data_IF_255782596678
#
_entry.id   IF_255782596678
#
_cell.length_a   1.000
_cell.length_b   1.000
_cell.length_c   1.000
_cell.angle_alpha   90.00
_cell.angle_beta   90.00
_cell.angle_gamma   90.00
#
_symmetry.space_group_name_H-M   'P 1'
#
loop_
_entity.id
_entity.type
_entity.pdbx_description
1 polymer ?
#
# COMPACT_ATOMS: atom_id res chain seq x y z
N UNK A 1 11.76 -20.94 -23.55
CA UNK A 1 12.50 -20.80 -23.88
C UNK A 1 13.32 -19.88 -22.60
N UNK A 2 14.77 -20.36 -22.13
CA UNK A 2 15.73 -19.41 -20.93
C UNK A 2 16.92 -18.85 -20.89
N UNK A 3 16.71 -17.99 -20.26
CA UNK A 3 17.89 -16.70 -20.34
C UNK A 3 19.01 -17.18 -18.97
N UNK A 4 19.78 -17.55 -19.12
CA UNK A 4 20.82 -17.34 -17.66
C UNK A 4 21.53 -16.07 -17.78
N UNK A 5 21.22 -15.22 -16.84
CA UNK A 5 21.93 -13.78 -16.40
C UNK A 5 22.95 -13.82 -15.19
N UNK A 6 23.85 -13.50 -15.08
CA UNK A 6 25.28 -13.41 -14.36
C UNK A 6 25.25 -12.11 -14.68
N UNK A 7 24.99 -12.04 -13.00
CA UNK A 7 25.32 -10.64 -12.42
C UNK A 7 26.31 -10.13 -11.65
N UNK A 8 26.87 -10.56 -11.10
CA UNK A 8 28.38 -11.08 -10.51
C UNK A 8 28.96 -12.56 -10.37
N UNK A 9 30.84 -11.77 -10.64
CA UNK A 9 30.87 -12.99 -10.21
C UNK A 9 30.85 -14.06 -9.38
N UNK A 10 31.80 -15.09 -9.41
CA UNK A 10 31.35 -16.32 -8.28
C UNK A 10 32.72 -16.09 -7.41
N UNK A 11 33.52 -15.64 -7.54
CA UNK A 11 34.57 -15.45 -6.36
C UNK A 11 34.85 -13.45 -6.44
N UNK A 12 35.05 -13.05 -5.34
CA UNK A 12 35.08 -13.91 -4.18
C UNK A 12 33.71 -13.54 -3.21
N UNK A 13 33.11 -14.16 -1.92
CA UNK A 13 32.23 -14.13 -1.25
C UNK A 13 31.80 -12.65 -0.89
N UNK A 14 31.15 -12.30 -1.52
CA UNK A 14 29.84 -10.90 -1.17
C UNK A 14 29.68 -11.41 0.18
N UNK A 15 29.40 -9.68 1.45
CA UNK A 15 28.06 -9.74 2.07
C UNK A 15 26.74 -10.19 2.25
N UNK A 16 26.61 -10.54 3.27
CA UNK A 16 25.02 -10.75 3.11
C UNK A 16 24.51 -9.33 2.61
N UNK A 17 23.50 -9.71 2.08
CA UNK A 17 22.71 -8.79 1.39
C UNK A 17 21.64 -8.10 2.57
N UNK A 18 21.56 -6.81 2.52
CA UNK A 18 20.92 -5.64 3.33
C UNK A 18 19.70 -5.29 2.38
N UNK A 19 18.77 -5.66 2.17
CA UNK A 19 17.50 -4.74 1.73
C UNK A 19 17.14 -3.72 2.94
N UNK A 20 17.31 -2.50 2.65
CA UNK A 20 16.88 -1.09 3.20
C UNK A 20 15.49 -1.23 3.04
N UNK A 21 15.14 -1.87 2.06
CA UNK A 21 13.58 -1.22 2.03
C UNK A 21 12.47 -2.02 2.98
N UNK A 22 11.65 -1.28 2.87
CA UNK A 22 10.77 -2.09 3.73
C UNK A 22 9.28 -2.88 2.94
N UNK A 23 8.89 -3.63 3.80
CA UNK A 23 7.44 -4.66 3.16
C UNK A 23 6.44 -3.74 2.40
N UNK A 24 6.07 -3.61 1.49
CA UNK A 24 4.95 -2.35 1.09
C UNK A 24 3.93 -3.56 1.06
N UNK A 25 2.44 -3.54 1.89
CA UNK A 25 1.61 -4.62 1.68
C UNK A 25 0.79 -3.56 0.75
N UNK A 26 0.48 -4.49 -0.26
CA UNK A 26 -0.40 -4.14 -1.14
C UNK A 26 -1.10 -5.03 -2.04
N UNK A 27 -2.47 -5.61 -1.40
CA UNK A 27 -3.19 -6.87 -2.08
C UNK A 27 -3.25 -6.87 -3.35
N UNK A 28 -3.73 -5.62 -4.13
CA UNK A 28 -3.65 -5.45 -5.83
C UNK A 28 -2.24 -5.79 -6.12
N UNK A 29 -1.18 -5.68 -5.47
CA UNK A 29 -0.20 -5.35 -6.80
C UNK A 29 0.64 -6.71 -6.07
N UNK A 30 -0.12 -7.61 -5.25
CA UNK A 30 0.75 -8.95 -4.52
C UNK A 30 1.27 -9.84 -5.80
N UNK A 31 0.17 -10.19 -6.62
CA UNK A 31 0.30 -10.98 -7.69
C UNK A 31 -0.22 -10.34 -9.04
N UNK A 32 0.24 -10.88 -9.70
CA UNK A 32 -0.46 -10.45 -11.16
C UNK A 32 -1.70 -11.09 -11.48
N UNK A 33 -1.94 -12.11 -10.81
CA UNK A 33 -3.70 -12.19 -10.98
C UNK A 33 -4.64 -11.47 -10.12
N UNK A 34 -3.83 -10.90 -8.92
CA UNK A 34 -4.89 -9.76 -8.20
C UNK A 34 -5.07 -8.63 -9.01
N UNK A 35 -4.06 -8.26 -9.43
CA UNK A 35 -4.15 -6.91 -10.26
C UNK A 35 -5.07 -7.44 -11.24
N UNK A 36 -5.14 -7.86 -12.21
CA UNK A 36 -5.95 -8.44 -13.48
C UNK A 36 -7.43 -8.64 -12.57
N UNK A 37 -7.49 -9.28 -11.35
CA UNK A 37 -9.09 -9.81 -10.82
C UNK A 37 -9.25 -8.24 -10.90
N UNK A 38 -8.28 -7.53 -9.71
CA UNK A 38 -8.80 -5.38 -9.68
C UNK A 38 -9.42 -5.14 -10.89
N UNK A 39 -8.86 -5.00 -11.69
CA UNK A 39 -8.90 -4.18 -12.60
C UNK A 39 -10.48 -4.75 -13.71
N UNK A 40 -10.18 -6.18 -13.71
CA UNK A 40 -11.48 -6.93 -14.35
C UNK A 40 -12.91 -6.39 -13.84
N UNK A 41 -12.87 -5.86 -12.04
CA UNK A 41 -13.73 -5.71 -11.08
C UNK A 41 -14.32 -4.03 -11.71
N UNK A 42 -13.01 -3.24 -11.76
CA UNK A 42 -13.29 -2.13 -11.87
C UNK A 42 -13.18 -1.61 -13.39
N UNK A 43 -13.61 -2.80 -14.37
CA UNK A 43 -14.02 -2.37 -15.43
C UNK A 43 -12.03 -1.59 -16.26
N UNK A 44 -11.37 -1.88 -15.76
CA UNK A 44 -10.33 -0.87 -15.78
C UNK A 44 -9.69 -1.58 -17.63
N UNK A 45 -9.31 -0.94 -18.20
CA UNK A 45 -8.89 -0.87 -19.51
C UNK A 45 -7.43 -0.22 -19.83
N UNK A 46 -6.14 -0.96 -20.41
CA UNK A 46 -5.68 -0.80 -21.24
C UNK A 46 -5.24 -1.01 -23.13
N UNK A 47 -6.31 -0.35 -23.59
CA UNK A 47 -6.35 -1.01 -24.54
C UNK A 47 -5.98 0.48 -25.44
N UNK A 48 -6.13 1.30 -24.84
CA UNK A 48 -6.14 2.63 -25.56
C UNK A 48 -5.26 3.48 -24.98
N UNK A 49 -4.62 4.14 -25.33
CA UNK A 49 -3.73 5.91 -24.11
C UNK A 49 -4.87 6.19 -23.37
N UNK A 50 -6.11 6.87 -24.29
CA UNK A 50 -6.66 7.49 -23.10
C UNK A 50 -7.20 6.38 -22.13
N UNK A 51 -7.03 5.19 -22.62
CA UNK A 51 -8.45 4.01 -21.45
C UNK A 51 -7.23 3.62 -20.09
N UNK A 52 -5.91 3.41 -20.96
CA UNK A 52 -4.45 3.31 -20.07
C UNK A 52 -4.49 4.65 -19.11
N UNK A 53 -4.25 5.55 -19.73
CA UNK A 53 -4.95 7.50 -18.47
C UNK A 53 -5.68 7.21 -17.54
N UNK A 54 -7.13 6.65 -18.14
CA UNK A 54 -7.96 6.82 -16.78
C UNK A 54 -7.55 5.38 -15.91
N UNK A 55 -7.06 4.18 -16.43
CA UNK A 55 -7.25 3.24 -15.45
C UNK A 55 -5.93 3.17 -14.68
N UNK A 56 -4.64 3.89 -14.76
CA UNK A 56 -3.34 4.47 -14.31
C UNK A 56 -4.11 5.27 -13.48
N UNK A 57 -4.33 6.53 -13.55
CA UNK A 57 -5.50 7.53 -12.25
C UNK A 57 -5.91 6.96 -11.36
N UNK A 58 -6.96 6.33 -11.71
CA UNK A 58 -7.81 5.44 -10.56
C UNK A 58 -7.18 4.10 -10.05
N UNK A 59 -5.91 3.52 -10.53
CA UNK A 59 -5.41 2.64 -10.21
C UNK A 59 -4.59 3.52 -8.92
N UNK A 60 -3.84 4.24 -9.37
CA UNK A 60 -2.87 5.52 -8.13
C UNK A 60 -3.76 5.74 -7.38
N UNK A 61 -5.03 6.40 -7.50
CA UNK A 61 -5.96 6.76 -6.28
C UNK A 61 -6.20 5.57 -5.06
N UNK A 62 -6.63 4.75 -6.17
CA UNK A 62 -6.86 3.03 -5.01
C UNK A 62 -5.54 2.66 -4.10
N UNK A 63 -4.46 2.91 -5.10
CA UNK A 63 -3.28 2.41 -4.22
C UNK A 63 -2.83 3.72 -2.99
N UNK A 64 -3.33 4.94 -3.14
CA UNK A 64 -2.95 6.12 -2.15
C UNK A 64 -3.82 5.76 -0.92
N UNK A 65 -5.21 6.14 -1.32
CA UNK A 65 -5.76 5.60 -0.20
C UNK A 65 -5.83 4.57 0.37
N UNK A 66 -5.70 3.24 0.07
CA UNK A 66 -5.18 1.98 0.98
C UNK A 66 -4.28 2.05 1.72
N UNK A 67 -3.00 2.74 1.44
CA UNK A 67 -1.66 3.63 2.11
C UNK A 67 -2.34 4.29 3.28
N UNK A 68 -3.44 5.01 2.75
CA UNK A 68 -3.55 6.50 3.87
C UNK A 68 -5.33 5.70 4.97
N UNK A 69 -5.33 4.80 4.66
CA UNK A 69 -6.71 4.48 5.32
C UNK A 69 -6.33 3.35 6.70
N UNK A 70 -5.02 4.23 7.19
CA UNK A 70 -5.14 4.11 8.33
C UNK A 70 -5.71 5.28 9.22
N UNK A 71 -6.88 5.11 9.31
CA UNK A 71 -7.74 5.91 9.64
C UNK A 71 -7.34 7.12 10.65
N UNK A 72 -7.09 8.24 10.58
CA UNK A 72 -6.25 9.25 11.32
C UNK A 72 -7.05 9.78 12.21
N UNK A 73 -7.12 9.33 13.47
CA UNK A 73 -7.69 10.13 14.56
C UNK A 73 -7.09 11.57 15.52
N UNK A 74 -7.90 11.73 15.91
CA UNK A 74 -7.75 12.85 16.54
C UNK A 74 -8.09 12.90 18.10
N UNK A 75 -6.55 12.36 19.13
CA UNK A 75 -7.86 12.84 20.95
C UNK A 75 -8.06 14.01 20.99
N UNK A 76 -9.15 13.81 21.34
CA UNK A 76 -10.26 14.66 22.04
C UNK A 76 -9.97 15.44 22.85
N UNK A 77 -8.81 15.28 23.85
CA UNK A 77 -7.79 15.82 25.01
C UNK A 77 -6.77 16.61 24.46
N UNK A 78 -6.08 16.15 23.39
CA UNK A 78 -4.79 16.76 23.01
C UNK A 78 -4.44 17.50 21.75
N UNK A 79 -5.57 16.75 21.16
CA UNK A 79 -5.81 17.19 19.55
C UNK A 79 -4.79 17.08 19.11
N UNK A 80 -4.06 16.23 18.76
CA UNK A 80 -2.81 15.06 18.26
C UNK A 80 -3.29 14.24 18.18
N UNK A 81 -2.63 13.99 16.40
CA UNK A 81 -2.87 12.71 15.54
C UNK A 81 -2.67 11.36 16.50
N UNK A 82 -3.16 10.27 16.22
CA UNK A 82 -2.72 9.48 17.01
C UNK A 82 -3.95 8.02 16.17
N UNK A 83 -2.90 6.78 16.34
CA UNK A 83 -3.77 5.66 16.36
C UNK A 83 -4.56 5.77 17.21
N UNK A 84 -5.99 5.35 17.32
CA UNK A 84 -6.94 5.23 18.57
C UNK A 84 -6.40 4.22 19.12
N UNK A 85 -6.33 4.40 20.67
CA UNK A 85 -6.35 3.41 21.76
C UNK A 85 -7.87 3.23 23.00
N UNK A 86 -8.35 4.40 22.25
CA UNK A 86 -10.06 4.15 23.85
C UNK A 86 -11.03 4.78 22.55
N UNK A 87 -11.78 4.48 21.72
CA UNK A 87 -12.76 4.70 21.16
C UNK A 87 -14.40 4.25 22.18
N UNK A 88 -15.07 5.82 22.58
CA UNK A 88 -15.90 5.70 23.83
C UNK A 88 -17.40 5.07 22.46
N UNK A 89 -17.96 4.16 23.11
CA UNK A 89 -18.91 3.44 22.84
C UNK A 89 -20.12 4.10 22.78
N UNK A 90 -20.15 5.38 23.69
CA UNK A 90 -21.43 5.74 24.42
C UNK A 90 -21.58 7.35 23.73
N UNK A 91 -20.87 7.89 23.57
CA UNK A 91 -21.02 9.06 23.03
C UNK A 91 -19.76 9.01 21.02
N UNK A 92 -20.78 9.56 19.86
CA UNK A 92 -20.28 9.82 18.72
C UNK A 92 -18.73 10.54 18.92
N UNK A 93 -18.04 10.00 17.97
CA UNK A 93 -16.44 10.52 17.87
C UNK A 93 -15.71 11.19 18.76
N UNK A 94 -15.90 10.12 19.82
CA UNK A 94 -14.17 10.72 21.26
C UNK A 94 -13.48 9.08 21.55
N UNK A 95 -12.51 10.14 20.75
CA UNK A 95 -10.96 8.98 20.61
C UNK A 95 -9.97 9.67 21.40
N UNK A 96 -9.48 8.65 22.18
CA UNK A 96 -8.14 8.71 23.05
C UNK A 96 -7.08 7.94 22.67
N UNK A 97 -5.94 8.89 22.46
CA UNK A 97 -4.36 8.71 22.32
C UNK A 97 -3.97 8.02 23.64
N UNK A 98 -2.94 7.10 23.57
CA UNK A 98 -3.16 6.39 24.87
C UNK A 98 -2.40 7.29 26.01
N UNK A 99 -1.28 8.50 25.81
CA UNK A 99 -0.93 9.41 26.79
C UNK A 99 -2.16 10.44 27.30
N UNK A 100 -3.46 9.81 26.83
CA UNK A 100 -4.27 10.87 27.20
C UNK A 100 -5.98 10.01 28.12
#
# INVERSE_FOLDING_TARGET
>A
QFFAVHLRDPNPVDPAENDTDSLIPCDPMETRDAFLNFARDKHYEFSSLRRAKFSTRALLYELHISTTDKFIYNCNICQQQCDIHYHCTMFEDFDLCEKC
#
